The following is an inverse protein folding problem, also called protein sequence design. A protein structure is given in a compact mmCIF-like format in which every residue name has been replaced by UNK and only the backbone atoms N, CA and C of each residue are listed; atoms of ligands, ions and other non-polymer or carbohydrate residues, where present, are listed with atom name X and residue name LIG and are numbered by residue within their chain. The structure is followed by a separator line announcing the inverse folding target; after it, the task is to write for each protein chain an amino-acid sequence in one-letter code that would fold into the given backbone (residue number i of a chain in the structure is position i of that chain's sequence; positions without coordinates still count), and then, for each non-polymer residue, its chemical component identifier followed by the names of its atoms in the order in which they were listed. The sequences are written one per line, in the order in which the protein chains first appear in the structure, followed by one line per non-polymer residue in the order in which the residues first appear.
data_IF_038404256662
#
_entry.id   IF_038404256662
#
_cell.length_a   1.000
_cell.length_b   1.000
_cell.length_c   1.000
_cell.angle_alpha   90.00
_cell.angle_beta   90.00
_cell.angle_gamma   90.00
#
_symmetry.space_group_name_H-M   'P 1'
#
loop_
_entity.id
_entity.type
_entity.pdbx_description
1 polymer ?
#
# COMPACT_ATOMS: atom_id res chain seq x y z
N UNK A 1 6.97 4.52 -3.55
CA UNK A 1 6.04 4.27 -4.56
C UNK A 1 6.09 2.68 -5.10
N UNK A 2 4.97 2.37 -5.44
CA UNK A 2 4.70 0.97 -5.86
C UNK A 2 4.16 0.89 -7.37
N UNK A 3 4.02 0.60 -8.33
CA UNK A 3 2.96 0.28 -9.59
C UNK A 3 3.38 -1.60 -9.54
N UNK A 4 2.27 -2.18 -9.71
CA UNK A 4 1.81 -3.47 -10.44
C UNK A 4 1.69 -3.13 -12.18
N UNK A 5 1.81 -4.05 -12.98
CA UNK A 5 1.68 -3.89 -14.26
C UNK A 5 -0.05 -4.65 -14.66
N UNK A 6 -0.48 -5.27 -13.25
CA UNK A 6 -1.96 -6.07 -13.54
C UNK A 6 -3.02 -4.97 -13.05
N UNK A 7 -2.31 -5.10 -11.72
CA UNK A 7 -3.93 -4.13 -11.11
C UNK A 7 -3.81 -3.26 -10.78
N UNK A 8 -3.19 -2.05 -11.87
CA UNK A 8 -3.91 -0.81 -12.08
C UNK A 8 -3.64 0.59 -10.99
N UNK A 9 -3.07 0.05 -10.24
CA UNK A 9 -3.38 0.41 -8.60
C UNK A 9 -1.99 1.14 -8.32
N UNK A 10 -1.67 2.13 -8.54
CA UNK A 10 -0.27 2.76 -7.90
C UNK A 10 -0.66 3.05 -5.97
N UNK A 11 0.53 2.34 -5.51
CA UNK A 11 0.36 2.61 -4.01
C UNK A 11 1.45 3.29 -3.12
N UNK A 12 1.42 4.03 -1.95
CA UNK A 12 2.64 4.90 -1.67
C UNK A 12 2.72 3.45 -0.34
N UNK A 13 4.21 3.03 -0.36
CA UNK A 13 4.91 2.32 0.68
C UNK A 13 5.37 3.41 1.85
N UNK A 14 4.66 3.27 3.02
CA UNK A 14 5.43 3.74 4.24
C UNK A 14 6.38 3.29 4.91
N UNK A 15 6.39 1.56 5.26
CA UNK A 15 6.72 1.02 6.23
C UNK A 15 6.00 -0.64 5.63
N UNK A 16 7.59 -1.07 6.84
CA UNK A 16 7.33 -2.67 6.19
C UNK A 16 7.51 -3.22 7.37
N UNK A 17 7.20 -4.71 7.86
CA UNK A 17 6.67 -5.49 9.34
C UNK A 17 6.72 -6.70 9.11
N UNK A 18 7.74 -7.28 9.50
CA UNK A 18 8.33 -8.53 9.12
C UNK A 18 8.28 -9.58 10.19
N UNK A 19 7.03 -10.34 10.84
CA UNK A 19 7.31 -11.38 12.00
C UNK A 19 7.54 -12.65 11.34
N UNK A 20 7.48 -13.44 12.56
CA UNK A 20 7.93 -15.07 12.42
C UNK A 20 6.97 -16.02 10.77
N UNK A 21 6.03 -15.58 10.65
CA UNK A 21 5.06 -16.08 9.74
C UNK A 21 4.66 -15.61 8.66
N UNK A 22 4.89 -14.31 8.81
CA UNK A 22 4.20 -12.97 7.38
C UNK A 22 4.91 -11.71 7.71
N UNK A 23 4.78 -11.34 6.20
CA UNK A 23 5.21 -9.88 5.78
C UNK A 23 4.55 -8.99 5.97
N UNK A 24 4.17 -7.66 6.21
CA UNK A 24 2.99 -6.80 5.75
C UNK A 24 3.69 -4.91 5.33
N UNK A 25 3.21 -4.94 4.56
CA UNK A 25 3.42 -3.10 4.27
C UNK A 25 2.26 -2.63 5.00
N UNK A 26 3.30 -1.10 5.27
CA UNK A 26 2.14 -0.06 5.35
C UNK A 26 1.62 0.38 3.84
N UNK A 27 0.51 0.78 3.49
CA UNK A 27 0.41 1.28 1.93
C UNK A 27 -0.55 2.23 2.44
N UNK A 28 -0.53 3.39 1.66
CA UNK A 28 -1.32 4.40 1.47
C UNK A 28 -1.47 4.09 -0.43
N UNK A 29 -3.10 4.06 -0.17
CA UNK A 29 -3.84 4.28 -1.44
C UNK A 29 -4.22 5.75 -1.91
N UNK A 30 -3.52 6.12 -2.83
CA UNK A 30 -3.58 7.39 -3.83
C UNK A 30 -5.57 7.53 -4.38
N UNK A 31 -5.76 6.73 -4.62
CA UNK A 31 -6.88 6.86 -5.41
C UNK A 31 -8.49 7.09 -4.42
N UNK A 32 -7.89 7.89 -3.74
CA UNK A 32 -9.07 8.41 -2.09
C UNK A 32 -9.49 9.87 -3.21
N UNK A 33 -11.11 9.61 -3.35
CA UNK A 33 -12.07 10.96 -3.91
C UNK A 33 -12.95 11.23 -2.68
N UNK A 34 -13.25 12.74 -2.70
CA UNK A 34 -13.95 13.17 -1.44
C UNK A 34 -13.31 14.51 -1.04
N UNK A 35 -14.41 15.16 -0.15
CA UNK A 35 -13.29 15.99 1.09
C UNK A 35 -12.34 15.10 1.39
N UNK A 36 -11.29 16.62 1.80
CA UNK A 36 -9.99 16.28 2.67
C UNK A 36 -10.38 15.38 3.95
N UNK A 37 -10.12 13.84 4.11
CA UNK A 37 -10.58 13.21 5.09
C UNK A 37 -9.90 13.32 6.32
N UNK A 38 -9.98 12.89 7.18
CA UNK A 38 -9.29 12.90 8.73
C UNK A 38 -8.67 11.68 8.71
N UNK A 39 -7.60 11.36 9.42
CA UNK A 39 -6.83 10.69 10.00
C UNK A 39 -7.53 9.23 10.12
N UNK A 40 -8.35 9.60 10.99
CA UNK A 40 -9.14 8.33 11.70
C UNK A 40 -9.80 7.66 10.38
N UNK A 41 -10.58 8.63 9.61
CA UNK A 41 -11.63 8.08 8.47
C UNK A 41 -10.53 7.56 7.30
N UNK A 42 -9.64 7.97 7.39
CA UNK A 42 -8.33 7.20 6.27
C UNK A 42 -8.02 6.12 6.64
N UNK A 43 -7.88 5.81 8.15
CA UNK A 43 -7.04 4.19 8.71
C UNK A 43 -8.48 3.28 8.94
N UNK A 44 -9.81 3.82 9.40
CA UNK A 44 -10.93 3.23 9.69
C UNK A 44 -11.37 2.33 8.07
N UNK A 45 -11.27 3.23 6.75
CA UNK A 45 -11.82 2.77 5.47
C UNK A 45 -10.63 2.16 4.97
N UNK A 46 -9.57 2.01 5.57
CA UNK A 46 -8.59 1.33 5.11
C UNK A 46 -7.22 1.82 3.61
N UNK A 47 -7.74 3.26 3.52
CA UNK A 47 -6.79 4.05 2.68
C UNK A 47 -5.19 4.19 3.16
N UNK A 48 -5.31 3.93 4.21
CA UNK A 48 -4.03 3.76 5.16
C UNK A 48 -3.77 2.53 5.84
N UNK A 49 -3.47 1.20 5.59
CA UNK A 49 -3.53 0.11 6.45
C UNK A 49 -2.12 -0.34 5.95
N UNK A 50 -1.60 -1.34 7.05
CA UNK A 50 -1.41 -2.28 6.91
C UNK A 50 -1.67 -3.70 6.09
N UNK A 51 -1.05 -4.17 4.96
CA UNK A 51 -1.48 -5.39 4.28
C UNK A 51 -0.79 -6.33 4.17
N UNK A 52 -0.82 -7.76 3.89
CA UNK A 52 0.13 -8.53 4.35
C UNK A 52 0.38 -8.72 2.52
N UNK A 53 1.99 -9.00 2.48
CA UNK A 53 2.53 -9.15 1.39
C UNK A 53 1.90 -9.99 0.40
N UNK A 54 1.26 -11.53 0.95
CA UNK A 54 0.55 -12.40 0.19
C UNK A 54 -0.78 -11.86 -0.33
N UNK A 55 -1.43 -10.98 -0.18
CA UNK A 55 -2.64 -10.06 -0.69
C UNK A 55 -2.51 -9.23 -1.98
N UNK A 56 -1.34 -9.26 -2.09
CA UNK A 56 -1.19 -8.27 -3.60
C UNK A 56 -1.24 -9.19 -4.64
N UNK A 57 -1.58 -8.91 -5.70
CA UNK A 57 -2.29 -10.08 -6.86
C UNK A 57 -0.86 -10.61 -7.20
N UNK A 58 -1.02 -11.94 -7.29
CA UNK A 58 0.05 -12.72 -7.73
C UNK A 58 0.65 -13.36 -8.78
N UNK A 59 -0.09 -12.46 -9.50
CA UNK A 59 -0.17 -12.52 -10.87
C UNK A 59 0.31 -11.24 -11.55
N UNK A 60 0.86 -10.57 -10.50
CA UNK A 60 1.56 -9.09 -11.33
C UNK A 60 2.90 -9.06 -10.92
N UNK A 61 3.23 -8.58 -11.68
CA UNK A 61 4.65 -7.75 -11.46
C UNK A 61 4.80 -6.90 -11.00
N UNK A 62 5.32 -6.17 -9.38
CA UNK A 62 5.90 -4.97 -9.17
C UNK A 62 6.45 -4.32 -9.17
N UNK A 63 6.74 -2.77 -9.63
CA UNK A 63 8.26 -1.74 -9.71
C UNK A 63 8.06 -1.28 -8.14
N UNK A 64 9.49 -1.25 -7.91
CA UNK A 64 9.35 -0.26 -6.11
C UNK A 64 10.28 1.07 -7.04
N UNK A 65 9.41 2.40 -6.55
CA UNK A 65 11.06 3.57 -6.53
C UNK A 65 10.90 4.32 -5.69
N UNK A 66 12.31 3.88 -4.82
CA UNK A 66 12.69 4.07 -3.36
C UNK A 66 13.55 5.70 -3.77
N UNK A 67 13.36 6.76 -3.41
CA UNK A 67 13.86 8.06 -3.28
C UNK A 67 15.22 7.66 -2.33
N UNK A 68 16.27 8.08 -3.05
CA UNK A 68 17.51 8.50 -2.50
C UNK A 68 17.74 9.77 -1.42
N UNK A 69 17.97 9.98 -1.21
CA UNK A 69 18.73 11.57 0.06
C UNK A 69 19.80 12.12 -0.23
#
# INVERSE_FOLDING_TARGET
MMGGDRDNSSKGILGVCTGKESSYLLIIDPHFYGPVPDRESLQKNGWVAWRQVQSLDRSSFYNLCLPQT
#
